data_IF_236951077825
#
_entry.id   IF_236951077825
#
_cell.length_a   1.000
_cell.length_b   1.000
_cell.length_c   1.000
_cell.angle_alpha   90.00
_cell.angle_beta   90.00
_cell.angle_gamma   90.00
#
_symmetry.space_group_name_H-M   'P 1'
#
loop_
_entity.id
_entity.type
_entity.pdbx_description
1 polymer ?
#
# COMPACT_ATOMS: atom_id res chain seq x y z
N UNK A 1 49.72 44.49 -27.63
CA UNK A 1 48.61 43.92 -26.98
C UNK A 1 48.56 42.14 -27.59
N UNK A 2 48.64 41.18 -26.45
CA UNK A 2 48.75 39.87 -26.71
C UNK A 2 47.35 39.56 -26.00
N UNK A 3 46.31 39.28 -26.45
CA UNK A 3 44.88 39.24 -26.31
C UNK A 3 44.93 37.91 -25.44
N UNK A 4 44.79 37.52 -23.85
CA UNK A 4 44.44 36.41 -23.11
C UNK A 4 43.54 35.79 -23.40
N UNK A 5 43.60 34.95 -24.72
CA UNK A 5 42.77 34.10 -25.42
C UNK A 5 42.69 32.50 -24.86
N UNK A 6 43.85 31.96 -24.01
CA UNK A 6 44.29 30.98 -23.27
C UNK A 6 43.63 30.97 -21.86
N UNK A 7 43.56 31.88 -21.83
CA UNK A 7 42.85 32.11 -19.90
C UNK A 7 41.33 31.86 -19.60
N UNK A 8 41.12 32.62 -21.21
CA UNK A 8 39.24 32.61 -21.43
C UNK A 8 38.95 31.34 -21.23
N UNK A 9 39.72 30.67 -22.14
CA UNK A 9 38.94 29.24 -22.74
C UNK A 9 38.77 28.40 -21.75
N UNK A 10 40.00 28.40 -20.47
CA UNK A 10 40.21 27.69 -19.47
C UNK A 10 38.91 28.05 -18.19
N UNK A 11 38.82 29.27 -18.09
CA UNK A 11 37.52 29.55 -17.79
C UNK A 11 36.20 29.18 -17.82
N UNK A 12 35.84 29.41 -19.39
CA UNK A 12 34.58 28.76 -20.29
C UNK A 12 34.64 27.36 -20.12
N UNK A 13 35.35 26.81 -20.47
CA UNK A 13 35.60 25.28 -19.75
C UNK A 13 35.12 24.90 -18.57
N UNK A 14 36.27 25.89 -17.76
CA UNK A 14 35.46 24.98 -16.36
C UNK A 14 34.09 25.94 -15.67
N UNK A 15 33.84 26.51 -16.46
CA UNK A 15 32.32 26.64 -15.83
C UNK A 15 31.20 25.97 -17.02
N UNK A 16 31.49 25.75 -18.15
CA UNK A 16 30.89 24.46 -18.69
C UNK A 16 30.65 23.12 -17.83
N UNK A 17 32.05 22.77 -17.26
CA UNK A 17 31.96 21.52 -16.51
C UNK A 17 31.14 21.85 -15.22
N UNK A 18 31.41 22.86 -14.49
CA UNK A 18 30.08 22.91 -13.77
C UNK A 18 28.86 23.27 -13.77
N UNK A 19 28.02 23.87 -14.45
CA UNK A 19 27.08 23.69 -15.59
C UNK A 19 26.31 22.68 -15.68
N UNK A 20 27.62 21.46 -16.50
CA UNK A 20 27.41 20.11 -16.31
C UNK A 20 27.50 19.12 -15.25
N UNK A 21 27.62 19.32 -14.67
CA UNK A 21 27.89 18.73 -12.88
C UNK A 21 27.02 18.94 -12.05
N UNK A 22 26.28 20.50 -12.62
CA UNK A 22 25.19 20.55 -11.56
C UNK A 22 24.03 20.41 -12.74
N UNK A 23 23.96 20.40 -13.65
CA UNK A 23 22.87 19.85 -14.40
C UNK A 23 22.47 17.92 -14.15
N UNK A 24 23.76 17.38 -14.04
CA UNK A 24 23.52 15.99 -14.20
C UNK A 24 23.63 15.81 -12.50
N UNK A 25 23.70 15.99 -11.26
CA UNK A 25 23.34 16.31 -10.48
C UNK A 25 21.83 16.60 -10.09
N UNK A 26 20.83 17.53 -10.13
CA UNK A 26 19.98 17.78 -10.19
C UNK A 26 19.27 17.02 -11.34
N UNK A 27 19.42 16.14 -12.17
CA UNK A 27 18.95 15.18 -12.89
C UNK A 27 18.64 13.97 -11.87
N UNK A 28 20.09 13.67 -11.65
CA UNK A 28 19.95 11.78 -10.48
C UNK A 28 19.32 12.40 -9.31
N UNK A 29 19.24 13.17 -8.68
CA UNK A 29 17.90 13.69 -7.27
C UNK A 29 16.83 13.72 -7.97
N UNK A 30 16.40 14.18 -8.99
CA UNK A 30 14.66 14.53 -9.85
C UNK A 30 14.68 12.63 -9.95
N UNK A 31 15.47 12.13 -11.01
CA UNK A 31 15.36 10.30 -10.60
C UNK A 31 15.33 9.53 -9.31
N UNK A 32 16.01 9.93 -8.42
CA UNK A 32 15.98 9.38 -7.09
C UNK A 32 14.60 9.46 -6.64
N UNK A 33 14.04 10.38 -6.63
CA UNK A 33 12.78 11.08 -6.00
C UNK A 33 11.68 10.22 -7.07
N UNK A 34 11.71 10.68 -8.08
CA UNK A 34 10.80 9.62 -9.11
C UNK A 34 10.58 8.23 -8.18
N UNK A 35 11.86 7.91 -8.79
CA UNK A 35 11.96 6.33 -8.00
C UNK A 35 11.22 5.67 -6.71
N UNK A 36 11.83 6.28 -5.80
CA UNK A 36 11.41 6.53 -4.70
C UNK A 36 9.61 6.65 -4.48
N UNK A 37 9.13 7.91 -5.36
CA UNK A 37 7.76 8.29 -5.71
C UNK A 37 6.70 6.73 -6.09
N UNK A 38 7.65 6.40 -7.20
CA UNK A 38 6.81 5.34 -7.91
C UNK A 38 6.80 3.62 -7.02
N UNK A 39 7.95 3.83 -6.22
CA UNK A 39 8.10 2.26 -5.10
C UNK A 39 7.04 2.42 -3.90
N UNK A 40 6.70 4.07 -3.31
CA UNK A 40 5.33 4.02 -2.70
C UNK A 40 4.11 4.13 -3.22
N UNK A 41 4.24 4.31 -4.33
CA UNK A 41 2.82 3.99 -4.99
C UNK A 41 2.14 2.87 -5.22
N UNK A 42 3.29 2.12 -5.57
CA UNK A 42 3.57 0.60 -6.02
C UNK A 42 2.98 -0.33 -4.51
N UNK A 43 3.30 0.08 -3.30
CA UNK A 43 2.96 -0.50 -2.42
C UNK A 43 1.71 -0.07 -2.07
N UNK A 44 1.09 0.88 -2.38
CA UNK A 44 0.59 1.23 -1.68
C UNK A 44 -0.67 0.57 -2.73
N UNK A 45 -1.02 0.55 -3.51
CA UNK A 45 -1.95 -0.35 -4.85
C UNK A 45 -1.48 -1.94 -4.44
N UNK A 46 -0.20 -2.19 -3.83
CA UNK A 46 -0.40 -4.09 -3.49
C UNK A 46 -0.88 -3.90 -2.04
N UNK A 47 -0.96 -2.72 -1.06
CA UNK A 47 -2.19 -3.07 0.15
C UNK A 47 -3.27 -2.79 -0.24
N UNK A 48 -3.81 -2.11 -1.19
CA UNK A 48 -5.05 -2.13 -1.85
C UNK A 48 -5.77 -3.36 -2.26
N UNK A 49 -5.02 -4.05 -3.23
CA UNK A 49 -5.64 -5.35 -3.26
C UNK A 49 -5.44 -6.45 -2.43
N UNK A 50 -4.86 -6.32 -1.59
CA UNK A 50 -4.53 -7.48 -0.33
C UNK A 50 -6.12 -7.05 0.57
N UNK A 51 -6.18 -5.75 0.44
CA UNK A 51 -7.39 -5.40 1.51
C UNK A 51 -9.00 -5.84 0.46
N UNK A 52 -8.93 -5.87 -0.89
CA UNK A 52 -9.95 -6.17 -1.68
C UNK A 52 -9.81 -7.66 -1.56
N UNK A 53 -8.89 -8.22 -1.54
CA UNK A 53 -8.86 -10.19 -1.43
C UNK A 53 -9.34 -10.32 0.25
N UNK A 54 -8.96 -9.42 0.87
CA UNK A 54 -9.42 -9.80 2.62
C UNK A 54 -10.94 -9.59 2.59
N UNK A 55 -11.70 -8.12 2.02
CA UNK A 55 -12.91 -8.12 1.89
C UNK A 55 -13.76 -9.25 1.00
N UNK A 56 -13.18 -10.13 0.14
CA UNK A 56 -13.80 -10.99 -0.81
C UNK A 56 -13.75 -12.03 0.17
N UNK A 57 -12.73 -12.51 0.82
CA UNK A 57 -12.81 -13.62 1.54
C UNK A 57 -13.62 -13.55 2.56
N UNK A 58 -14.01 -12.36 3.50
CA UNK A 58 -14.98 -11.89 4.41
C UNK A 58 -16.15 -12.21 3.88
N UNK A 59 -16.77 -11.76 2.99
CA UNK A 59 -18.17 -11.81 1.91
C UNK A 59 -18.44 -12.94 2.00
N UNK A 60 -17.68 -13.80 1.19
CA UNK A 60 -17.06 -15.56 1.18
C UNK A 60 -17.98 -16.10 2.03
N UNK A 61 -17.04 -15.72 3.16
CA UNK A 61 -17.50 -16.76 4.69
C UNK A 61 -18.41 -16.48 5.33
N UNK A 62 -18.65 -15.40 4.92
CA UNK A 62 -20.55 -14.78 5.69
C UNK A 62 -21.57 -15.16 4.84
N UNK A 63 -21.61 -15.08 3.56
CA UNK A 63 -22.78 -15.19 2.98
C UNK A 63 -22.54 -16.85 2.39
N UNK A 64 -21.70 -17.50 2.77
CA UNK A 64 -21.79 -18.89 2.73
C UNK A 64 -22.84 -19.81 3.32
N UNK A 65 -24.32 -20.46 3.36
CA UNK A 65 -24.83 -20.91 4.07
C UNK A 65 -24.51 -22.22 4.33
N UNK A 66 -23.30 -23.05 4.55
CA UNK A 66 -22.85 -24.34 4.40
C UNK A 66 -21.50 -23.80 5.66
N UNK A 67 -20.89 -22.50 5.86
CA UNK A 67 -20.13 -22.44 7.01
C UNK A 67 -21.04 -21.50 8.39
N UNK A 68 -20.68 -22.23 9.31
CA UNK A 68 -21.23 -22.27 10.43
C UNK A 68 -20.17 -21.51 11.06
N UNK A 69 -19.93 -20.28 11.46
CA UNK A 69 -18.76 -19.34 11.92
C UNK A 69 -18.89 -19.97 13.44
N UNK A 70 -18.05 -20.26 14.23
CA UNK A 70 -18.30 -20.59 15.55
C UNK A 70 -17.75 -19.79 16.83
N UNK A 71 -19.26 -18.99 17.19
CA UNK A 71 -19.10 -18.43 18.45
C UNK A 71 -17.98 -18.33 19.26
N UNK A 72 -17.45 -19.23 19.55
CA UNK A 72 -16.11 -19.03 20.12
C UNK A 72 -14.25 -18.77 19.47
N UNK A 73 -14.69 -18.79 17.84
CA UNK A 73 -13.53 -18.13 17.22
C UNK A 73 -13.66 -16.95 17.13
N UNK A 74 -12.86 -16.13 18.36
CA UNK A 74 -12.57 -15.01 18.39
C UNK A 74 -11.87 -14.62 17.13
N UNK A 75 -10.85 -15.20 16.81
CA UNK A 75 -10.54 -14.67 15.47
C UNK A 75 -9.65 -15.86 14.52
N UNK A 76 -9.53 -15.55 13.29
CA UNK A 76 -8.43 -16.27 12.42
C UNK A 76 -7.33 -15.85 11.75
N UNK A 77 -7.02 -16.11 10.81
CA UNK A 77 -5.24 -16.06 10.50
C UNK A 77 -5.57 -16.53 9.05
N UNK A 78 -5.57 -15.63 8.06
CA UNK A 78 -5.99 -16.40 6.72
C UNK A 78 -4.23 -15.58 5.73
N UNK A 79 -4.20 -16.64 4.69
CA UNK A 79 -2.84 -15.97 3.79
C UNK A 79 -3.45 -16.01 2.73
N UNK A 80 -2.76 -14.55 2.29
CA UNK A 80 -3.63 -13.86 1.25
C UNK A 80 -2.50 -14.31 -0.16
N UNK A 81 -2.84 -14.27 -1.16
CA UNK A 81 -2.31 -14.58 -2.59
C UNK A 81 -0.88 -14.69 -2.95
N UNK A 82 -0.57 -13.00 -2.18
CA UNK A 82 0.86 -12.89 -2.11
C UNK A 82 2.06 -13.57 -0.68
N UNK A 83 1.55 -14.75 -0.61
CA UNK A 83 1.50 -15.09 0.72
C UNK A 83 1.86 -13.70 2.46
N UNK A 84 1.22 -12.88 2.16
CA UNK A 84 1.28 -12.10 3.57
C UNK A 84 0.01 -12.51 4.16
N UNK A 85 -0.04 -12.51 5.62
CA UNK A 85 -1.05 -13.13 6.82
C UNK A 85 -1.81 -12.06 6.92
N UNK A 86 -3.16 -11.97 6.60
CA UNK A 86 -4.31 -11.19 7.45
C UNK A 86 -5.21 -11.85 8.87
N UNK A 87 -5.30 -10.98 9.56
CA UNK A 87 -6.14 -11.55 10.30
C UNK A 87 -7.55 -10.83 10.58
N UNK A 88 -8.25 -12.15 11.09
CA UNK A 88 -9.78 -11.82 10.94
C UNK A 88 -10.07 -11.85 12.44
N UNK A 89 -11.27 -11.05 12.83
CA UNK A 89 -11.29 -10.39 14.36
C UNK A 89 -12.89 -11.00 14.10
N UNK A 90 -13.75 -11.16 15.09
CA UNK A 90 -15.35 -12.04 14.67
C UNK A 90 -16.27 -11.35 16.06
N UNK A 91 -17.03 -10.64 16.03
CA UNK A 91 -17.76 -10.35 16.85
C UNK A 91 -19.05 -10.12 16.67
N UNK A 92 -19.95 -10.04 17.71
CA UNK A 92 -21.14 -9.91 17.68
C UNK A 92 -21.94 -10.87 17.03
N UNK A 93 -21.86 -12.19 17.60
CA UNK A 93 -22.21 -13.32 16.54
C UNK A 93 -23.92 -13.38 16.50
N UNK A 94 -24.36 -13.11 17.43
CA UNK A 94 -26.31 -12.69 17.55
C UNK A 94 -27.03 -12.67 16.20
N UNK A 95 -27.19 -11.10 16.47
CA UNK A 95 -28.10 -10.58 15.13
C UNK A 95 -27.44 -10.32 13.91
N UNK A 96 -26.42 -9.89 14.45
CA UNK A 96 -25.18 -9.09 13.51
C UNK A 96 -24.03 -10.03 13.29
N UNK A 97 -23.20 -9.89 12.64
CA UNK A 97 -21.69 -10.28 12.58
C UNK A 97 -20.52 -9.27 12.24
N UNK A 98 -19.99 -9.22 13.15
CA UNK A 98 -18.70 -7.87 13.11
C UNK A 98 -17.25 -8.52 12.72
N UNK A 99 -17.17 -8.38 11.30
CA UNK A 99 -15.55 -9.05 11.03
C UNK A 99 -14.31 -7.71 10.63
N UNK A 100 -13.74 -7.92 11.58
CA UNK A 100 -12.23 -7.03 11.35
C UNK A 100 -11.18 -7.44 10.74
N UNK A 101 -10.41 -7.03 9.71
CA UNK A 101 -9.34 -7.83 8.82
C UNK A 101 -8.39 -6.60 9.30
N UNK A 102 -7.81 -7.24 9.26
CA UNK A 102 -5.79 -6.46 9.28
C UNK A 102 -4.90 -6.98 8.74
N UNK A 103 -4.75 -6.38 7.83
CA UNK A 103 -3.15 -6.70 6.69
C UNK A 103 -2.42 -5.97 6.81
N UNK A 104 -1.31 -6.79 6.75
CA UNK A 104 0.40 -5.45 6.82
C UNK A 104 0.82 -5.52 5.60
N UNK A 105 1.40 -4.99 5.45
CA UNK A 105 2.19 -4.73 3.95
C UNK A 105 3.19 -3.90 3.56
N UNK A 106 4.36 -4.41 4.27
CA UNK A 106 6.00 -3.72 4.72
C UNK A 106 5.80 -2.39 5.76
N UNK A 107 5.82 -1.55 5.67
CA UNK A 107 5.19 -0.56 6.91
C UNK A 107 3.89 0.04 6.92
N UNK A 108 3.35 -0.66 5.64
CA UNK A 108 1.54 -0.09 6.03
C UNK A 108 0.85 -0.94 6.34
N UNK A 109 -0.12 -0.13 7.19
CA UNK A 109 -1.52 -1.23 7.70
C UNK A 109 -2.79 -1.05 6.92
N UNK A 110 -3.34 -2.57 6.64
CA UNK A 110 -4.52 -1.94 6.01
C UNK A 110 -5.47 -2.83 7.13
N UNK A 111 -6.76 -1.46 7.21
CA UNK A 111 -7.57 -2.43 8.28
C UNK A 111 -9.26 -1.60 8.07
N UNK A 112 -10.04 -2.47 8.10
CA UNK A 112 -11.56 -2.14 7.90
C UNK A 112 -12.27 -3.09 8.77
N UNK A 113 -13.60 -2.81 8.79
CA UNK A 113 -14.53 -3.78 10.13
C UNK A 113 -15.79 -3.60 8.40
N UNK A 114 -16.07 -5.15 8.53
CA UNK A 114 -17.42 -5.55 7.97
C UNK A 114 -18.27 -5.65 9.39
N UNK A 115 -19.90 -5.32 8.66
CA UNK A 115 -20.85 -5.07 9.86
C UNK A 115 -21.94 -6.12 9.06
N UNK A 116 -22.37 -7.45 8.82
CA UNK A 116 -23.21 -8.17 8.36
C UNK A 116 -24.38 -8.49 9.22
N UNK A 117 -25.53 -8.00 8.85
CA UNK A 117 -26.61 -8.16 9.68
C UNK A 117 -27.42 -9.43 8.79
N UNK A 118 -27.88 -10.19 9.88
CA UNK A 118 -28.20 -11.86 9.37
C UNK A 118 -29.86 -11.82 8.86
N UNK A 119 -30.75 -10.93 9.65
CA UNK A 119 -32.24 -10.61 9.18
C UNK A 119 -32.41 -10.04 7.24
N UNK A 120 -31.63 -8.60 7.52
CA UNK A 120 -31.53 -8.60 5.99
C UNK A 120 -30.84 -8.97 5.10
N UNK A 121 -29.37 -9.74 5.46
CA UNK A 121 -28.54 -10.05 4.17
C UNK A 121 -27.96 -9.26 3.57
N UNK A 122 -27.57 -8.04 4.55
CA UNK A 122 -27.18 -6.56 4.06
C UNK A 122 -25.68 -6.51 4.62
N UNK A 123 -24.47 -5.92 4.40
CA UNK A 123 -23.39 -5.58 4.74
C UNK A 123 -23.02 -4.15 4.73
N UNK A 124 -22.26 -4.11 5.75
CA UNK A 124 -21.49 -2.58 5.31
C UNK A 124 -20.06 -2.27 5.55
N UNK A 125 -19.25 -1.20 5.12
CA UNK A 125 -17.52 -1.75 5.39
C UNK A 125 -17.60 -0.17 5.90
N UNK A 126 -16.88 -0.27 7.13
CA UNK A 126 -16.00 1.13 7.58
C UNK A 126 -14.70 0.72 7.29
N UNK A 127 -14.00 1.62 7.08
CA UNK A 127 -12.34 1.26 6.79
C UNK A 127 -12.09 2.43 8.48
N UNK A 128 -10.77 2.07 8.76
CA UNK A 128 -9.92 2.40 9.83
C UNK A 128 -8.84 3.18 9.90
#
# INVERSE_FOLDING_TARGET
MINNEKGSILCLTLTIALIMATLLLTLSQQLQSQTLLFEKRREYLTLTLLEKECLKFVLDEITDPLQTIPKYESSKTITLSNGSSAMLKYSNYTQSLDVTYQVYYNEYLGKAKVSYDKKSKTYTLVHG
#
